data_IF_500729703212
#
_entry.id   IF_500729703212
#
_cell.length_a   1.000
_cell.length_b   1.000
_cell.length_c   1.000
_cell.angle_alpha   90.00
_cell.angle_beta   90.00
_cell.angle_gamma   90.00
#
_symmetry.space_group_name_H-M   'P 1'
#
loop_
_entity.id
_entity.type
_entity.pdbx_description
1 polymer ?
#
# COMPACT_ATOMS: atom_id res chain seq x y z
N UNK A 1 -0.01 -25.67 42.86
CA UNK A 1 -0.34 -25.54 41.69
C UNK A 1 -1.06 -24.20 40.53
N UNK A 2 -0.88 -22.77 41.85
CA UNK A 2 -1.92 -21.95 41.52
C UNK A 2 -0.70 -20.63 41.49
N UNK A 3 0.26 -20.23 41.67
CA UNK A 3 1.76 -19.65 42.03
C UNK A 3 2.00 -19.29 40.49
N UNK A 4 2.10 -20.70 39.94
CA UNK A 4 3.21 -20.52 38.44
C UNK A 4 2.22 -19.77 37.44
N UNK A 5 1.07 -20.08 37.54
CA UNK A 5 0.39 -19.27 36.34
C UNK A 5 -0.01 -17.84 36.58
N UNK A 6 0.45 -17.35 37.58
CA UNK A 6 0.18 -15.58 37.56
C UNK A 6 1.91 -15.12 37.04
N UNK A 7 3.29 -15.53 37.83
CA UNK A 7 4.18 -14.97 36.90
C UNK A 7 4.09 -14.94 35.52
N UNK A 8 3.76 -16.52 34.95
CA UNK A 8 3.57 -15.98 33.49
C UNK A 8 3.16 -15.14 32.72
N UNK A 9 1.70 -14.50 33.05
CA UNK A 9 1.24 -13.83 32.47
C UNK A 9 1.63 -12.39 32.88
N UNK A 10 2.39 -11.98 34.24
CA UNK A 10 3.01 -10.55 33.98
C UNK A 10 4.62 -10.55 32.94
N UNK A 11 5.09 -11.55 32.60
CA UNK A 11 6.45 -11.64 31.57
C UNK A 11 5.67 -11.13 30.17
N UNK A 12 4.67 -11.63 29.98
CA UNK A 12 3.86 -11.07 28.29
C UNK A 12 3.82 -9.74 28.41
N UNK A 13 3.61 -8.91 29.39
CA UNK A 13 2.99 -7.58 29.34
C UNK A 13 3.87 -6.56 29.15
N UNK A 14 5.58 -7.41 29.86
CA UNK A 14 5.92 -6.41 29.63
C UNK A 14 7.33 -6.69 28.19
N UNK A 15 6.77 -7.42 27.20
CA UNK A 15 7.55 -7.42 26.08
C UNK A 15 6.34 -6.61 25.04
N UNK A 16 5.73 -6.21 25.04
CA UNK A 16 4.46 -5.08 24.46
C UNK A 16 5.15 -3.84 24.58
N UNK A 17 5.81 -3.48 25.85
CA UNK A 17 6.79 -2.10 25.93
C UNK A 17 7.98 -1.65 24.98
N UNK A 18 7.91 -2.48 23.93
CA UNK A 18 9.27 -1.81 23.03
C UNK A 18 8.39 -0.65 22.14
N UNK A 19 7.66 -0.42 21.87
CA UNK A 19 7.37 1.07 21.35
C UNK A 19 8.02 2.12 22.47
N UNK A 20 9.69 2.08 22.62
CA UNK A 20 10.22 2.94 23.17
C UNK A 20 10.27 4.66 22.65
N UNK A 21 9.68 5.31 23.55
CA UNK A 21 9.37 6.34 23.22
C UNK A 21 10.47 7.40 22.39
N UNK A 22 10.93 7.60 21.51
CA UNK A 22 11.91 7.93 21.03
C UNK A 22 12.02 9.48 22.09
N UNK A 23 13.43 9.54 22.65
CA UNK A 23 13.17 11.03 23.32
C UNK A 23 13.63 12.24 22.33
N UNK A 24 12.33 12.49 22.17
CA UNK A 24 12.23 13.77 21.28
C UNK A 24 13.31 15.01 21.79
N UNK A 25 14.60 14.84 21.12
CA UNK A 25 15.04 16.08 21.47
C UNK A 25 14.92 17.46 21.31
N UNK A 26 13.94 17.98 22.40
CA UNK A 26 13.99 18.95 22.78
C UNK A 26 15.23 20.36 22.84
N UNK A 27 16.23 20.40 22.02
CA UNK A 27 16.75 21.14 21.32
C UNK A 27 15.94 21.92 20.22
N UNK A 28 14.95 23.19 20.22
CA UNK A 28 14.87 23.82 19.59
C UNK A 28 15.58 24.97 19.11
N UNK A 29 16.26 24.67 17.99
CA UNK A 29 16.78 25.63 17.59
C UNK A 29 15.72 26.47 16.54
N UNK A 30 14.79 27.29 16.70
CA UNK A 30 13.41 27.35 15.51
C UNK A 30 14.38 28.43 14.66
N UNK A 31 15.81 28.42 14.25
CA UNK A 31 16.00 29.65 13.23
C UNK A 31 15.99 28.41 12.28
N UNK A 32 16.23 27.34 11.59
CA UNK A 32 16.88 26.45 10.85
C UNK A 32 15.66 25.67 10.15
N UNK A 33 14.81 25.18 10.67
CA UNK A 33 13.41 24.26 10.35
C UNK A 33 12.69 25.01 9.43
N UNK A 34 12.75 26.19 9.55
CA UNK A 34 12.13 27.37 7.92
C UNK A 34 12.27 27.57 6.96
N UNK A 35 13.56 26.84 6.59
CA UNK A 35 14.20 27.34 4.93
C UNK A 35 13.86 26.57 4.07
N UNK A 36 13.30 25.16 4.29
CA UNK A 36 13.29 23.91 3.48
C UNK A 36 12.02 23.53 3.07
N UNK A 37 11.06 24.32 4.11
CA UNK A 37 9.84 24.29 3.99
C UNK A 37 8.72 24.54 2.64
N UNK A 38 8.34 23.87 1.68
CA UNK A 38 7.45 24.49 0.75
C UNK A 38 6.57 23.51 0.57
N UNK A 39 5.81 23.83 0.45
CA UNK A 39 3.97 22.99 0.28
C UNK A 39 4.28 22.08 -1.42
N UNK A 40 5.07 22.55 -2.36
CA UNK A 40 5.94 21.09 -3.36
C UNK A 40 7.05 21.65 -3.58
N UNK A 41 8.03 20.49 -4.04
CA UNK A 41 9.03 20.68 -3.71
C UNK A 41 9.95 21.20 -4.79
N UNK A 42 11.29 21.77 -4.74
CA UNK A 42 11.60 22.13 -6.21
C UNK A 42 12.83 21.21 -6.71
N UNK A 43 13.49 21.36 -7.81
CA UNK A 43 14.18 20.57 -8.29
C UNK A 43 15.82 21.30 -8.12
N UNK A 44 16.05 22.19 -7.57
CA UNK A 44 17.22 23.01 -7.64
C UNK A 44 17.99 22.63 -6.32
N UNK A 45 19.54 22.79 -6.82
CA UNK A 45 20.79 21.67 -6.52
C UNK A 45 21.06 22.61 -4.75
N UNK A 46 20.40 22.42 -3.78
CA UNK A 46 20.52 23.38 -2.54
C UNK A 46 20.47 22.35 -1.27
N UNK A 47 20.30 22.31 -0.35
CA UNK A 47 21.17 22.04 1.16
C UNK A 47 19.54 21.37 1.35
N UNK A 48 18.16 21.70 0.94
CA UNK A 48 16.52 21.62 1.10
C UNK A 48 15.90 20.63 0.09
N UNK A 49 17.18 19.67 -0.72
CA UNK A 49 16.91 19.04 -1.98
C UNK A 49 16.00 18.05 -1.65
N UNK A 50 16.67 17.12 -0.72
CA UNK A 50 16.31 15.85 0.02
C UNK A 50 15.33 15.81 1.15
N UNK A 51 15.56 16.94 2.09
CA UNK A 51 14.40 17.08 2.67
C UNK A 51 13.36 17.63 2.11
N UNK A 52 12.95 18.91 1.76
CA UNK A 52 11.85 18.74 1.27
C UNK A 52 11.30 17.71 0.50
N UNK A 53 11.76 17.11 -0.47
CA UNK A 53 11.32 15.71 -1.25
C UNK A 53 10.83 14.68 -0.35
N UNK A 54 11.49 14.10 1.20
CA UNK A 54 10.67 13.51 2.04
C UNK A 54 9.35 14.06 2.61
N UNK A 55 9.70 15.17 2.84
CA UNK A 55 8.10 15.72 3.34
C UNK A 55 7.07 16.36 2.99
N UNK A 56 7.06 16.43 1.59
CA UNK A 56 6.38 15.85 1.03
C UNK A 56 6.12 14.64 0.54
N UNK A 57 6.92 13.60 0.30
CA UNK A 57 6.38 12.67 0.51
C UNK A 57 5.41 11.98 1.61
N UNK A 58 5.94 11.99 2.78
CA UNK A 58 5.11 12.12 3.97
C UNK A 58 3.91 12.82 4.33
N UNK A 59 3.83 13.60 3.61
CA UNK A 59 2.10 14.42 3.06
C UNK A 59 1.71 13.80 2.48
N UNK A 60 2.13 13.36 1.29
CA UNK A 60 1.37 12.34 0.72
C UNK A 60 1.01 11.12 1.05
N UNK A 61 1.82 10.68 1.73
CA UNK A 61 1.31 9.12 2.35
C UNK A 61 0.38 9.70 3.48
N UNK A 62 0.54 10.80 4.11
CA UNK A 62 -0.61 11.11 5.67
C UNK A 62 -1.73 11.94 4.91
N UNK A 63 -1.50 12.29 4.10
CA UNK A 63 -2.39 13.09 3.49
C UNK A 63 -4.15 12.00 3.40
N UNK A 64 -5.07 13.12 3.36
CA UNK A 64 -6.47 12.53 3.16
C UNK A 64 -6.59 12.67 2.10
N UNK A 65 -7.97 12.12 1.59
CA UNK A 65 -8.29 11.50 -0.30
C UNK A 65 -8.16 13.48 -0.85
N UNK A 66 -8.83 14.54 0.22
CA UNK A 66 -9.32 15.56 -0.54
C UNK A 66 -7.90 16.35 -0.60
N UNK A 67 -7.21 15.95 0.25
CA UNK A 67 -5.56 16.63 0.28
C UNK A 67 -5.07 16.62 -1.28
N UNK A 68 -5.04 14.84 -1.31
CA UNK A 68 -4.07 14.58 -3.03
C UNK A 68 -5.17 14.93 -3.78
N UNK A 69 -6.59 15.12 -4.12
CA UNK A 69 -7.40 15.28 -5.30
C UNK A 69 -6.69 16.83 -5.37
N UNK A 70 -7.24 17.68 -4.37
CA UNK A 70 -6.49 19.05 -4.53
C UNK A 70 -4.87 19.42 -4.66
N UNK A 71 -4.20 18.44 -4.64
CA UNK A 71 -2.71 18.12 -4.71
C UNK A 71 -2.36 17.95 -6.16
N UNK A 72 -3.42 17.35 -6.58
CA UNK A 72 -3.20 16.46 -8.01
C UNK A 72 -3.37 18.07 -9.08
N UNK A 73 -4.70 18.23 -8.72
CA UNK A 73 -5.09 19.65 -9.42
C UNK A 73 -4.02 20.93 -9.25
N UNK A 74 -3.13 21.21 -8.57
CA UNK A 74 -2.09 21.96 -8.62
C UNK A 74 -0.65 21.43 -9.17
N UNK A 75 -0.62 20.00 -9.44
CA UNK A 75 0.43 20.08 -10.06
C UNK A 75 0.27 19.53 -11.42
N UNK A 76 -0.73 19.97 -12.12
CA UNK A 76 -0.72 19.58 -13.16
C UNK A 76 -0.47 20.20 -14.70
N UNK A 77 0.43 20.62 -14.37
CA UNK A 77 1.62 21.47 -15.00
C UNK A 77 2.93 20.11 -15.85
N UNK A 78 3.55 20.60 -16.37
CA UNK A 78 4.39 19.30 -17.52
C UNK A 78 5.41 19.34 -17.07
N UNK A 79 5.63 20.24 -16.00
CA UNK A 79 7.04 20.11 -15.86
C UNK A 79 7.43 19.08 -15.09
N UNK A 80 9.46 18.78 -14.94
CA UNK A 80 9.55 17.23 -14.51
C UNK A 80 9.23 17.60 -13.11
N UNK A 81 9.50 18.64 -12.80
CA UNK A 81 8.78 19.04 -11.25
C UNK A 81 7.62 19.30 -10.57
N UNK A 82 6.62 19.23 -11.57
CA UNK A 82 5.20 19.05 -11.37
C UNK A 82 4.71 17.77 -11.32
N UNK A 83 5.56 16.99 -12.54
CA UNK A 83 5.32 15.51 -12.91
C UNK A 83 6.00 14.50 -11.91
N UNK A 84 7.41 14.80 -11.11
CA UNK A 84 7.60 13.95 -10.24
C UNK A 84 7.07 14.26 -8.92
N UNK A 85 6.41 15.37 -8.23
CA UNK A 85 5.78 15.48 -7.27
C UNK A 85 4.72 14.61 -7.32
N UNK A 86 3.48 15.18 -8.62
CA UNK A 86 2.10 13.76 -9.27
C UNK A 86 1.99 12.49 -8.91
N UNK A 87 3.45 12.02 -9.41
CA UNK A 87 4.28 10.61 -9.16
C UNK A 87 4.24 10.12 -7.53
N UNK A 88 4.49 11.33 -7.01
CA UNK A 88 4.42 10.79 -5.46
C UNK A 88 3.43 10.80 -4.90
N UNK A 89 2.47 11.60 -5.03
CA UNK A 89 1.19 11.90 -4.81
C UNK A 89 0.05 10.74 -5.19
N UNK A 90 0.38 10.17 -6.43
CA UNK A 90 -0.41 9.63 -7.35
C UNK A 90 0.10 7.77 -6.52
N UNK A 91 1.19 7.76 -6.07
CA UNK A 91 1.37 6.70 -5.61
C UNK A 91 1.18 6.45 -4.39
N UNK A 92 0.35 7.17 -3.45
CA UNK A 92 -0.26 6.86 -2.51
C UNK A 92 -1.49 6.77 -2.44
N UNK A 93 -2.16 7.18 -3.68
CA UNK A 93 -3.54 7.34 -3.82
C UNK A 93 -3.86 5.92 -4.47
N UNK A 94 -5.20 5.43 -4.79
CA UNK A 94 -5.72 4.01 -5.53
C UNK A 94 -4.95 3.40 -6.03
N UNK A 95 -5.18 2.10 -6.33
CA UNK A 95 -4.35 1.11 -6.73
C UNK A 95 -4.43 1.85 -8.50
N UNK A 96 -5.53 2.34 -8.89
CA UNK A 96 -6.00 2.48 -10.01
C UNK A 96 -4.92 3.41 -10.66
N UNK A 97 -4.10 4.57 -10.00
CA UNK A 97 -4.15 5.88 -10.20
C UNK A 97 -1.92 5.21 -10.09
N UNK A 98 -1.74 4.05 -9.50
CA UNK A 98 -0.35 3.21 -9.72
C UNK A 98 0.24 3.10 -10.18
N UNK A 99 -0.31 2.99 -11.82
CA UNK A 99 0.28 3.24 -12.98
C UNK A 99 0.66 4.03 -13.27
N UNK A 100 0.08 5.06 -13.14
CA UNK A 100 0.44 6.60 -14.23
C UNK A 100 1.86 7.25 -13.25
N UNK A 101 1.60 7.01 -12.09
CA UNK A 101 2.73 6.85 -11.08
C UNK A 101 4.17 6.43 -11.57
N UNK A 102 4.04 5.01 -11.43
CA UNK A 102 5.12 4.40 -11.99
C UNK A 102 5.59 4.71 -13.62
N UNK A 103 4.77 5.26 -14.49
CA UNK A 103 5.33 5.46 -15.41
C UNK A 103 5.97 7.01 -15.60
N UNK A 104 5.28 7.80 -15.09
CA UNK A 104 6.05 9.17 -14.97
C UNK A 104 7.20 8.98 -14.07
N UNK A 105 7.66 8.26 -12.84
CA UNK A 105 8.62 8.10 -12.20
C UNK A 105 9.79 7.21 -13.33
N UNK A 106 9.43 6.47 -14.52
CA UNK A 106 10.18 5.99 -14.90
C UNK A 106 10.68 6.96 -16.20
N UNK A 107 9.89 7.83 -16.31
CA UNK A 107 9.84 8.71 -17.64
C UNK A 107 11.35 10.04 -17.01
N UNK A 108 10.78 10.25 -15.90
CA UNK A 108 11.32 11.66 -15.17
C UNK A 108 12.29 11.25 -14.53
N UNK A 109 12.68 10.06 -13.95
CA UNK A 109 13.65 9.49 -12.74
C UNK A 109 15.37 10.14 -13.37
N UNK A 110 15.35 9.82 -14.95
CA UNK A 110 16.80 10.16 -15.11
C UNK A 110 16.88 12.15 -15.28
N UNK A 111 16.01 12.93 -15.40
CA UNK A 111 15.55 14.15 -15.58
C UNK A 111 16.10 14.55 -14.30
N UNK A 112 15.53 14.16 -13.24
CA UNK A 112 15.61 14.94 -11.74
C UNK A 112 17.28 14.87 -11.23
N UNK A 113 17.50 15.81 -10.06
CA UNK A 113 18.68 16.08 -9.96
C UNK A 113 19.69 14.43 -9.54
N UNK A 114 21.07 14.41 -9.76
CA UNK A 114 21.73 13.06 -9.39
C UNK A 114 21.56 12.61 -7.68
N UNK A 115 21.53 13.62 -6.88
CA UNK A 115 21.25 13.61 -5.46
C UNK A 115 20.09 12.65 -4.74
N UNK A 116 18.76 13.57 -5.97
CA UNK A 116 17.37 12.50 -5.95
C UNK A 116 16.99 11.66 -6.13
N UNK A 117 17.97 10.86 -7.43
CA UNK A 117 17.65 9.79 -8.18
C UNK A 117 17.53 8.57 -7.44
N UNK A 118 18.14 8.38 -6.45
CA UNK A 118 18.19 7.36 -5.83
C UNK A 118 17.30 7.39 -4.83
N UNK A 119 16.45 8.19 -4.41
CA UNK A 119 15.60 8.27 -3.60
C UNK A 119 14.20 7.95 -4.09
N UNK A 120 14.19 8.63 -5.41
CA UNK A 120 12.86 8.03 -6.56
C UNK A 120 13.21 6.68 -7.04
N UNK A 121 14.24 6.76 -7.17
CA UNK A 121 14.27 4.72 -7.39
C UNK A 121 13.37 4.09 -6.53
N UNK A 122 14.49 4.54 -4.92
CA UNK A 122 13.28 3.51 -4.00
C UNK A 122 11.97 3.56 -3.89
N UNK A 123 11.44 4.65 -4.22
CA UNK A 123 9.69 4.82 -4.12
C UNK A 123 9.22 4.46 -5.49
N UNK A 124 9.94 4.25 -6.74
CA UNK A 124 9.25 3.41 -7.67
C UNK A 124 9.45 1.96 -7.74
N UNK A 125 10.52 1.59 -7.18
CA UNK A 125 10.62 0.26 -6.69
C UNK A 125 10.10 -0.57 -5.36
N UNK A 126 9.61 0.29 -4.17
CA UNK A 126 8.20 -0.05 -3.55
C UNK A 126 7.08 0.11 -3.87
N UNK A 127 6.68 1.22 -4.58
CA UNK A 127 5.06 1.18 -5.70
C UNK A 127 5.21 0.08 -6.61
N UNK A 128 6.26 -0.73 -7.43
CA UNK A 128 5.97 -1.40 -7.96
C UNK A 128 5.48 -3.08 -7.04
N UNK A 129 6.53 -2.90 -6.21
CA UNK A 129 5.98 -3.86 -5.59
C UNK A 129 4.67 -4.18 -4.67
N UNK A 130 4.13 -3.19 -4.45
CA UNK A 130 2.76 -2.84 -3.95
C UNK A 130 1.70 -3.28 -4.90
N UNK A 131 2.01 -2.67 -6.03
CA UNK A 131 1.47 -3.33 -7.38
C UNK A 131 0.95 -4.65 -7.73
N UNK A 132 2.69 -5.36 -7.60
CA UNK A 132 2.53 -7.01 -8.32
C UNK A 132 1.90 -7.37 -6.83
N UNK A 133 1.67 -7.15 -5.21
CA UNK A 133 1.12 -7.84 -4.37
C UNK A 133 -0.47 -7.34 -4.60
N UNK A 134 -1.08 -6.52 -5.21
CA UNK A 134 -2.16 -6.01 -5.74
C UNK A 134 -3.11 -6.91 -6.22
N UNK A 135 -2.12 -7.62 -7.81
CA UNK A 135 -2.00 -8.12 -8.58
C UNK A 135 -2.06 -9.60 -8.26
N UNK A 136 -1.21 -10.13 -7.41
CA UNK A 136 -1.31 -11.65 -6.72
C UNK A 136 -2.73 -12.01 -5.78
N UNK A 137 -2.76 -11.07 -5.36
CA UNK A 137 -3.94 -10.54 -4.69
C UNK A 137 -5.00 -10.79 -5.38
N UNK A 138 -5.53 -10.20 -6.50
CA UNK A 138 -6.62 -9.98 -7.17
C UNK A 138 -6.56 -11.65 -7.74
N UNK A 139 -5.71 -11.98 -8.31
CA UNK A 139 -5.18 -13.24 -9.04
C UNK A 139 -5.76 -14.47 -7.97
N UNK A 140 -5.34 -14.50 -6.99
CA UNK A 140 -5.83 -15.48 -5.91
C UNK A 140 -7.32 -15.39 -5.33
N UNK A 141 -7.91 -14.24 -5.27
CA UNK A 141 -9.45 -13.89 -5.17
C UNK A 141 -10.19 -14.40 -6.53
N UNK A 142 -10.14 -14.27 -7.57
CA UNK A 142 -10.56 -14.90 -8.83
C UNK A 142 -10.19 -16.30 -8.92
N UNK A 143 -9.05 -16.60 -8.23
CA UNK A 143 -8.76 -18.47 -8.32
C UNK A 143 -10.08 -19.07 -7.34
N UNK A 144 -10.47 -18.52 -5.84
CA UNK A 144 -10.79 -19.02 -5.41
C UNK A 144 -12.62 -18.61 -5.78
N UNK A 145 -12.67 -17.40 -6.04
CA UNK A 145 -14.53 -17.49 -6.77
C UNK A 145 -14.27 -18.77 -7.56
N UNK A 146 -13.38 -18.92 -8.54
CA UNK A 146 -13.91 -20.03 -9.69
C UNK A 146 -13.94 -21.17 -8.70
N UNK A 147 -12.71 -21.34 -7.91
CA UNK A 147 -12.95 -22.85 -7.33
C UNK A 147 -14.18 -23.21 -6.27
N UNK A 148 -14.66 -21.98 -5.78
CA UNK A 148 -15.81 -22.25 -5.08
C UNK A 148 -17.04 -22.61 -6.06
N UNK A 149 -17.16 -22.02 -7.28
CA UNK A 149 -17.99 -22.28 -8.32
C UNK A 149 -18.15 -23.60 -8.67
N UNK A 150 -16.89 -23.68 -8.90
CA UNK A 150 -16.87 -25.57 -8.96
C UNK A 150 -17.16 -26.71 -8.43
N UNK A 151 -16.87 -25.68 -7.04
CA UNK A 151 -17.31 -26.84 -5.93
C UNK A 151 -18.73 -27.13 -5.87
N UNK A 152 -19.37 -26.20 -6.06
CA UNK A 152 -20.72 -25.92 -6.62
C UNK A 152 -21.55 -26.71 -6.90
N UNK A 153 -20.92 -26.58 -9.14
CA UNK A 153 -21.58 -27.38 -9.75
C UNK A 153 -20.99 -28.87 -9.05
N UNK A 154 -20.09 -29.32 -8.58
CA UNK A 154 -20.27 -30.80 -8.27
C UNK A 154 -20.95 -30.68 -7.52
N UNK A 155 -21.53 -30.14 -6.45
CA UNK A 155 -22.12 -30.58 -5.53
C UNK A 155 -23.50 -31.19 -6.07
N UNK A 156 -23.73 -30.41 -6.73
CA UNK A 156 -24.77 -30.00 -7.48
C UNK A 156 -25.25 -31.41 -8.30
N UNK A 157 -24.19 -31.62 -8.97
CA UNK A 157 -24.13 -33.45 -10.16
C UNK A 157 -24.56 -34.25 -9.16
N UNK A 158 -23.33 -34.32 -7.94
CA UNK A 158 -23.52 -35.77 -6.86
C UNK A 158 -24.97 -35.51 -6.01
N UNK A 159 -25.63 -34.69 -5.75
CA UNK A 159 -27.11 -34.75 -5.83
C UNK A 159 -28.29 -35.04 -6.67
N UNK A 160 -28.11 -35.12 -7.82
CA UNK A 160 -28.59 -35.23 -8.90
C UNK A 160 -28.47 -36.36 -9.12
N UNK A 161 -27.04 -36.88 -9.19
CA UNK A 161 -27.01 -38.67 -9.25
C UNK A 161 -27.39 -39.23 -7.91
N UNK A 162 -27.36 -38.81 -6.84
CA UNK A 162 -28.08 -39.23 -5.78
C UNK A 162 -29.81 -39.90 -5.66
N UNK A 163 -30.28 -38.04 -6.47
CA UNK A 163 -31.68 -38.25 -6.25
C UNK A 163 -32.03 -39.58 -7.32
N UNK A 164 -30.83 -39.95 -8.36
CA UNK A 164 -31.62 -40.63 -9.28
C UNK A 164 -31.27 -41.96 -8.71
N UNK A 165 -30.43 -42.36 -7.84
CA UNK A 165 -30.12 -43.60 -7.45
C UNK A 165 -31.23 -44.19 -6.56
N UNK A 166 -31.73 -43.24 -5.83
CA UNK A 166 -33.13 -43.29 -5.12
C UNK A 166 -34.21 -43.73 -5.51
N UNK A 167 -34.48 -42.76 -6.72
CA UNK A 167 -35.43 -43.15 -7.73
C UNK A 167 -35.53 -44.70 -7.91
N UNK A 168 -34.43 -44.89 -8.44
CA UNK A 168 -34.10 -46.50 -9.36
C UNK A 168 -34.55 -47.43 -7.74
N UNK A 169 -34.14 -47.36 -6.58
CA UNK A 169 -33.91 -48.31 -5.42
C UNK A 169 -35.74 -48.24 -5.49
N UNK A 170 -36.32 -47.39 -5.29
CA UNK A 170 -38.02 -46.94 -5.19
C UNK A 170 -38.54 -48.13 -6.13
N UNK A 171 -38.45 -47.79 -7.53
CA UNK A 171 -39.02 -48.33 -8.37
C UNK A 171 -38.55 -49.94 -8.02
N UNK A 172 -37.53 -50.06 -7.66
CA UNK A 172 -37.42 -51.80 -7.88
C UNK A 172 -37.93 -52.73 -6.38
N UNK A 173 -38.39 -51.89 -5.40
CA UNK A 173 -39.19 -52.12 -4.12
C UNK A 173 -41.02 -52.21 -4.15
N UNK A 174 -41.10 -51.64 -5.35
CA UNK A 174 -42.20 -51.93 -5.53
C UNK A 174 -43.25 -52.96 -6.26
N UNK A 175 -43.95 -53.89 -5.45
CA UNK A 175 -43.86 -55.14 -6.40
C UNK A 175 -44.60 -55.35 -7.73
#
# INVERSE_FOLDING_TARGET
MKQYSLIASLLAVSLLAGCQALPGNAGENPDTASSCQREVPNLARNGCLLESWIDFNLAAQRGEPEWRENMLERLDGDSTRHRLARAVVLSWSDDSEWQQASEIYKADLASAPSRLQPLLRQWLNSLEARRALAEELASSEASRVALANERNSLAEKLDALTAIEQSINSRQQEP
#
